data_IF_878465873588
#
_entry.id   IF_878465873588
#
_cell.length_a   1.000
_cell.length_b   1.000
_cell.length_c   1.000
_cell.angle_alpha   90.00
_cell.angle_beta   90.00
_cell.angle_gamma   90.00
#
_symmetry.space_group_name_H-M   'P 1'
#
loop_
_entity.id
_entity.type
_entity.pdbx_description
1 polymer ?
#
# COMPACT_ATOMS: atom_id res chain seq x y z
N UNK A 1 -0.25 -14.01 -11.92
CA UNK A 1 -1.44 -13.09 -11.63
C UNK A 1 -2.89 -14.24 -11.02
N UNK A 2 -2.57 -15.60 -10.78
CA UNK A 2 -3.52 -16.49 -10.37
C UNK A 2 -3.88 -16.46 -8.69
N UNK A 3 -2.81 -16.49 -8.18
CA UNK A 3 -2.33 -15.71 -6.35
C UNK A 3 -3.04 -14.93 -6.38
N UNK A 4 -2.55 -14.15 -6.80
CA UNK A 4 -3.19 -12.59 -6.46
C UNK A 4 -4.62 -12.48 -6.62
N UNK A 5 -5.23 -13.14 -7.79
CA UNK A 5 -6.65 -13.37 -8.62
C UNK A 5 -7.37 -14.32 -7.08
N UNK A 6 -6.69 -15.23 -6.41
CA UNK A 6 -7.60 -16.01 -5.38
C UNK A 6 -7.45 -15.02 -4.22
N UNK A 7 -6.21 -14.44 -3.96
CA UNK A 7 -6.27 -13.10 -2.96
C UNK A 7 -7.42 -12.09 -2.95
N UNK A 8 -7.35 -12.06 -4.11
CA UNK A 8 -8.61 -10.66 -4.30
C UNK A 8 -10.06 -11.40 -4.71
N UNK A 9 -9.97 -11.96 -4.43
CA UNK A 9 -11.66 -12.96 -4.41
C UNK A 9 -12.17 -12.58 -6.06
N UNK A 10 -11.03 -12.67 -6.80
CA UNK A 10 -11.48 -12.18 -8.30
C UNK A 10 -10.83 -13.45 -9.26
N UNK A 11 -11.14 -12.72 -10.74
CA UNK A 11 -10.74 -13.35 -11.66
C UNK A 11 -9.24 -13.43 -12.00
N UNK A 12 -8.07 -13.56 -12.78
CA UNK A 12 -6.68 -13.61 -13.23
C UNK A 12 -7.02 -11.92 -13.90
N UNK A 13 -8.63 -12.58 -14.67
CA UNK A 13 -8.74 -11.09 -15.79
C UNK A 13 -8.75 -9.96 -15.35
N UNK A 14 -9.48 -9.84 -13.83
CA UNK A 14 -9.80 -8.63 -13.11
C UNK A 14 -8.31 -8.21 -12.83
N UNK A 15 -7.56 -8.92 -12.31
CA UNK A 15 -6.40 -8.36 -11.30
C UNK A 15 -5.49 -7.74 -12.76
N UNK A 16 -5.44 -8.65 -14.14
CA UNK A 16 -4.66 -7.80 -15.04
C UNK A 16 -5.00 -6.51 -15.36
N UNK A 17 -6.63 -6.42 -15.61
CA UNK A 17 -6.97 -4.97 -15.46
C UNK A 17 -6.90 -3.86 -14.66
N UNK A 18 -6.53 -4.08 -13.43
CA UNK A 18 -6.43 -3.45 -12.67
C UNK A 18 -5.03 -2.43 -12.83
N UNK A 19 -3.75 -3.50 -13.10
CA UNK A 19 -2.72 -3.47 -13.54
C UNK A 19 -2.37 -2.49 -14.71
N UNK A 20 -3.78 -2.51 -15.71
CA UNK A 20 -3.39 -2.12 -17.16
C UNK A 20 -3.91 -0.58 -17.32
N UNK A 21 -5.07 -0.12 -16.04
CA UNK A 21 -5.74 0.66 -15.78
C UNK A 21 -4.60 1.98 -15.31
N UNK A 22 -3.75 2.35 -15.89
CA UNK A 22 -2.81 3.33 -15.19
C UNK A 22 -3.50 5.04 -14.35
N UNK A 23 -5.03 4.79 -14.68
CA UNK A 23 -5.74 5.91 -14.32
C UNK A 23 -6.81 5.68 -12.74
N UNK A 24 -6.51 4.52 -12.68
CA UNK A 24 -7.22 4.07 -11.07
C UNK A 24 -6.48 3.18 -9.87
N UNK A 25 -6.46 4.39 -8.99
CA UNK A 25 -5.83 3.79 -8.12
C UNK A 25 -6.27 2.18 -7.62
N UNK A 26 -5.18 1.68 -6.80
CA UNK A 26 -5.55 -0.19 -5.92
C UNK A 26 -6.51 0.21 -5.21
N UNK A 27 -8.19 -0.22 -5.00
CA UNK A 27 -8.30 0.07 -3.71
C UNK A 27 -7.64 -0.74 -2.33
N UNK A 28 -8.22 0.19 -0.87
CA UNK A 28 -7.73 -0.33 0.19
C UNK A 28 -7.44 -2.11 0.25
N UNK A 29 -8.77 -2.70 0.11
CA UNK A 29 -9.19 -3.74 0.42
C UNK A 29 -7.83 -4.89 -0.52
N UNK A 30 -7.72 -4.41 -1.67
CA UNK A 30 -6.71 -4.73 -2.71
C UNK A 30 -4.94 -4.86 -2.36
N UNK A 31 -4.95 -3.96 -1.59
CA UNK A 31 -3.34 -3.35 -1.15
C UNK A 31 -3.37 -5.18 0.18
N UNK A 32 -4.98 -4.67 1.54
CA UNK A 32 -4.65 -5.56 2.33
C UNK A 32 -4.49 -7.01 1.91
N UNK A 33 -5.03 -7.36 1.13
CA UNK A 33 -4.80 -8.57 0.26
C UNK A 33 -3.80 -9.11 -0.21
N UNK A 34 -3.15 -8.01 -0.87
CA UNK A 34 -1.75 -8.71 -1.30
C UNK A 34 -0.75 -8.12 -0.43
N UNK A 35 -0.81 -7.69 0.76
CA UNK A 35 -0.37 -7.42 1.87
C UNK A 35 0.18 -9.04 2.82
N UNK A 36 -1.55 -9.61 2.83
CA UNK A 36 -1.49 -10.72 3.75
C UNK A 36 -1.07 -11.88 2.52
N UNK A 37 -1.35 -11.83 1.43
CA UNK A 37 -1.24 -12.97 0.91
C UNK A 37 0.68 -12.96 0.03
N UNK A 38 1.60 -11.80 0.45
CA UNK A 38 2.70 -11.97 0.66
C UNK A 38 3.70 -12.09 1.63
N UNK A 39 2.88 -12.36 2.39
CA UNK A 39 3.02 -12.39 4.05
C UNK A 39 3.93 -11.19 4.58
N UNK A 40 3.88 -10.22 3.97
CA UNK A 40 4.74 -8.82 4.18
C UNK A 40 4.56 -8.52 5.71
N UNK A 41 5.57 -8.09 6.24
CA UNK A 41 6.16 -7.38 8.02
C UNK A 41 5.30 -6.06 7.53
N UNK A 42 5.24 -5.73 8.51
CA UNK A 42 4.84 -4.77 9.44
C UNK A 42 5.20 -3.53 8.24
N UNK A 43 6.68 -3.15 8.08
CA UNK A 43 7.66 -2.45 7.62
C UNK A 43 7.05 -2.37 6.04
N UNK A 44 7.04 -3.75 5.48
CA UNK A 44 6.77 -3.70 4.22
C UNK A 44 5.37 -3.25 3.56
N UNK A 45 4.12 -3.76 4.51
CA UNK A 45 3.10 -3.48 4.66
C UNK A 45 2.95 -1.81 4.60
N UNK A 46 3.21 -1.54 5.58
CA UNK A 46 3.22 0.49 5.89
C UNK A 46 3.92 0.84 4.47
N UNK A 47 4.84 0.44 4.16
CA UNK A 47 5.39 1.24 2.81
C UNK A 47 4.89 1.09 1.46
N UNK A 48 3.77 0.19 1.37
CA UNK A 48 2.50 -0.22 0.45
C UNK A 48 1.72 0.78 0.64
N UNK A 49 0.89 0.44 1.89
CA UNK A 49 -0.24 1.05 2.11
C UNK A 49 -0.04 2.93 1.99
N UNK A 50 1.61 2.97 2.33
CA UNK A 50 1.86 4.95 2.14
C UNK A 50 1.78 4.65 0.60
N UNK A 51 2.61 4.03 -0.30
CA UNK A 51 2.51 4.00 -1.25
C UNK A 51 1.28 4.34 -2.10
N UNK A 52 0.56 3.48 -2.03
CA UNK A 52 -1.36 3.49 -2.43
C UNK A 52 -1.96 4.50 -1.98
N UNK A 53 -1.87 5.17 -1.05
CA UNK A 53 -2.49 6.48 -0.80
C UNK A 53 -2.51 7.49 -1.26
N UNK A 54 -0.82 7.93 -1.32
CA UNK A 54 0.06 8.49 -2.16
C UNK A 54 -0.74 8.50 -3.67
N UNK A 55 -0.38 7.38 -4.49
CA UNK A 55 -0.88 7.48 -5.63
C UNK A 55 -2.33 8.00 -5.87
N UNK A 56 -3.45 7.52 -5.07
CA UNK A 56 -4.81 7.37 -4.95
C UNK A 56 -5.33 8.96 -4.03
N UNK A 57 -4.01 9.49 -3.76
CA UNK A 57 -5.01 11.02 -2.95
C UNK A 57 -5.44 10.86 -1.75
N UNK A 58 -5.81 9.43 -0.90
CA UNK A 58 -5.90 9.03 0.20
C UNK A 58 -5.40 10.13 1.00
N UNK A 59 -6.02 10.66 1.67
CA UNK A 59 -5.99 11.35 3.28
C UNK A 59 -5.59 10.05 4.32
N UNK A 60 -3.96 10.10 3.97
CA UNK A 60 -2.78 9.34 4.85
C UNK A 60 -2.45 10.06 6.68
N UNK A 61 -3.16 8.91 7.14
CA UNK A 61 -2.73 9.64 8.77
C UNK A 61 -1.35 9.90 8.85
N UNK A 62 -1.21 10.66 9.92
CA UNK A 62 0.43 11.44 9.91
C UNK A 62 0.97 10.03 10.92
N UNK A 63 0.06 9.61 11.39
CA UNK A 63 0.74 8.35 12.47
C UNK A 63 1.66 7.42 11.34
N UNK A 64 1.52 7.54 10.52
CA UNK A 64 2.01 6.38 9.50
C UNK A 64 3.32 6.72 8.75
N UNK A 65 3.47 8.62 9.09
CA UNK A 65 4.19 9.70 8.29
C UNK A 65 5.38 9.36 9.26
N UNK A 66 5.29 9.14 10.59
CA UNK A 66 6.13 9.68 11.87
C UNK A 66 7.20 8.60 12.07
N UNK A 67 7.19 7.07 11.19
CA UNK A 67 8.56 6.38 11.53
C UNK A 67 9.64 7.22 10.44
N UNK A 68 9.70 7.88 9.90
CA UNK A 68 10.84 8.25 8.53
C UNK A 68 11.54 9.71 9.29
N UNK A 69 11.10 9.88 10.17
CA UNK A 69 12.38 11.29 11.25
C UNK A 69 12.69 11.01 11.82
N UNK A 70 14.05 11.12 11.39
CA UNK A 70 15.25 10.75 12.49
C UNK A 70 15.20 12.08 13.67
N UNK A 71 14.98 12.29 14.35
CA UNK A 71 14.60 13.03 15.36
C UNK A 71 15.58 13.10 16.39
N UNK A 72 16.52 13.97 15.57
CA UNK A 72 17.26 15.13 16.21
C UNK A 72 18.04 16.67 16.11
N UNK A 73 16.49 17.29 16.70
CA UNK A 73 16.29 18.54 16.16
C UNK A 73 17.15 18.86 18.06
N UNK A 74 18.57 18.74 18.19
CA UNK A 74 18.99 19.63 18.97
C UNK A 74 19.48 20.71 18.57
N UNK A 75 18.20 21.77 18.68
CA UNK A 75 18.64 23.23 19.43
C UNK A 75 19.00 23.18 20.68
N UNK A 76 20.42 23.35 20.92
CA UNK A 76 20.26 23.99 22.09
C UNK A 76 21.78 24.83 22.24
N UNK A 77 21.61 25.84 22.43
CA UNK A 77 22.43 27.06 22.25
C UNK A 77 22.97 26.96 23.17
#
# INVERSE_FOLDING_TARGET
MKWLADAWGCKPFSVWRCFQRVKAPMQPRQIEAAITALELDDFDANEIRLTAAREAGWKIDPQFLLSNTPSTRKESQ
#
